data_IF_535664130316
#
_entry.id   IF_535664130316
#
_cell.length_a   1.000
_cell.length_b   1.000
_cell.length_c   1.000
_cell.angle_alpha   90.00
_cell.angle_beta   90.00
_cell.angle_gamma   90.00
#
_symmetry.space_group_name_H-M   'P 1'
#
loop_
_entity.id
_entity.type
_entity.pdbx_description
1 polymer ?
#
# COMPACT_ATOMS: atom_id res chain seq x y z
N UNK A 1 -23.88 0.52 -6.16
CA UNK A 1 -24.60 1.96 -5.63
C UNK A 1 -24.19 3.03 -6.45
N UNK A 2 -25.00 4.04 -6.46
CA UNK A 2 -24.44 5.53 -7.32
C UNK A 2 -23.88 6.25 -6.24
N UNK A 3 -22.86 6.82 -6.92
CA UNK A 3 -21.76 7.82 -6.08
C UNK A 3 -22.39 9.56 -6.27
N UNK A 4 -22.48 9.71 -5.40
CA UNK A 4 -23.09 11.45 -5.58
C UNK A 4 -22.16 12.08 -5.23
N UNK A 5 -22.93 13.49 -6.73
CA UNK A 5 -21.98 14.38 -6.88
C UNK A 5 -20.84 14.14 -7.81
N UNK A 6 -19.58 14.98 -7.67
CA UNK A 6 -18.82 14.85 -8.67
C UNK A 6 -17.23 13.99 -7.68
N UNK A 7 -16.78 13.60 -8.18
CA UNK A 7 -15.53 13.02 -7.68
C UNK A 7 -14.33 13.58 -8.66
N UNK A 8 -13.17 14.51 -7.77
CA UNK A 8 -12.04 14.39 -8.47
C UNK A 8 -11.08 13.85 -7.64
N UNK A 9 -10.90 13.04 -6.44
CA UNK A 9 -10.25 12.90 -6.35
C UNK A 9 -10.40 10.90 -6.15
N UNK A 10 -9.04 10.33 -6.30
CA UNK A 10 -9.43 8.53 -5.93
C UNK A 10 -8.14 8.39 -4.83
N UNK A 11 -8.51 8.09 -4.12
CA UNK A 11 -7.02 7.19 -2.98
C UNK A 11 -7.66 5.68 -2.77
N UNK A 12 -6.69 4.94 -3.20
CA UNK A 12 -7.16 3.87 -3.59
C UNK A 12 -6.07 2.85 -2.26
N UNK A 13 -6.27 1.82 -1.66
CA UNK A 13 -5.48 0.59 -1.18
C UNK A 13 -4.64 -0.14 -2.05
N UNK A 14 -3.58 -0.79 -1.69
CA UNK A 14 -2.66 -1.38 -2.67
C UNK A 14 -3.06 -3.15 -2.50
N UNK A 15 -2.93 -4.19 -1.30
CA UNK A 15 -3.22 -5.40 -1.59
C UNK A 15 -4.91 -5.65 -1.34
N UNK A 16 -5.02 -6.60 -2.29
CA UNK A 16 -6.90 -6.88 -2.64
C UNK A 16 -7.67 -6.02 -3.34
N UNK A 17 -7.00 -4.87 -3.51
CA UNK A 17 -7.43 -3.63 -4.45
C UNK A 17 -6.85 -3.35 -5.54
N UNK A 18 -5.87 -2.90 -5.65
CA UNK A 18 -5.36 -2.49 -6.94
C UNK A 18 -3.98 -3.60 -6.77
N UNK A 19 -3.40 -4.55 -5.98
CA UNK A 19 -3.21 -5.55 -6.35
C UNK A 19 -3.05 -7.22 -5.49
N UNK A 20 -2.81 -8.09 -6.13
CA UNK A 20 -2.96 -9.20 -4.70
C UNK A 20 -2.52 -9.43 -3.81
N UNK A 21 -2.82 -9.88 -2.86
CA UNK A 21 -2.69 -10.13 -1.28
C UNK A 21 -1.33 -11.15 -1.48
N UNK A 22 -1.59 -12.09 -2.57
CA UNK A 22 -0.48 -13.27 -2.46
C UNK A 22 0.45 -12.36 -3.15
N UNK A 23 0.38 -11.28 -4.28
CA UNK A 23 2.28 -10.84 -4.15
C UNK A 23 2.94 -10.83 -3.30
N UNK A 24 2.06 -9.88 -2.22
CA UNK A 24 3.21 -9.23 -0.95
C UNK A 24 3.37 -10.80 -0.22
N UNK A 25 2.69 -11.91 0.41
CA UNK A 25 2.29 -12.40 1.14
C UNK A 25 3.62 -13.93 0.47
N UNK A 26 3.23 -13.72 -0.77
CA UNK A 26 3.83 -15.42 -1.58
C UNK A 26 5.20 -14.57 -2.13
N UNK A 27 5.39 -13.44 -2.61
CA UNK A 27 6.63 -13.22 -3.20
C UNK A 27 7.60 -11.94 -2.61
N UNK A 28 7.10 -10.90 -1.69
CA UNK A 28 7.76 -10.02 -1.06
C UNK A 28 8.05 -10.77 0.04
N UNK A 29 7.06 -10.84 1.20
CA UNK A 29 7.93 -11.25 2.26
C UNK A 29 9.00 -12.40 2.32
N UNK A 30 8.31 -13.78 1.40
CA UNK A 30 9.28 -14.40 1.71
C UNK A 30 10.35 -14.38 1.21
N UNK A 31 10.91 -13.63 -0.20
CA UNK A 31 12.20 -12.89 -0.57
C UNK A 31 13.08 -12.08 0.05
N UNK A 32 12.30 -10.78 0.89
CA UNK A 32 12.89 -10.52 2.44
C UNK A 32 13.28 -11.34 3.14
N UNK A 33 12.61 -12.49 3.81
CA UNK A 33 12.92 -13.82 4.82
C UNK A 33 14.42 -14.20 4.20
N UNK A 34 14.30 -14.88 3.09
CA UNK A 34 15.42 -14.98 2.53
C UNK A 34 16.63 -14.70 2.52
N UNK A 35 16.81 -13.00 2.06
CA UNK A 35 18.06 -12.41 2.19
C UNK A 35 18.46 -11.50 3.56
N UNK A 36 17.86 -11.71 4.28
CA UNK A 36 17.80 -11.05 5.67
C UNK A 36 18.96 -10.99 6.00
N UNK A 37 19.46 -12.19 6.05
CA UNK A 37 21.00 -12.23 6.83
C UNK A 37 22.05 -11.96 5.80
N UNK A 38 22.16 -12.21 4.82
CA UNK A 38 22.88 -11.50 3.69
C UNK A 38 23.20 -10.10 3.08
N UNK A 39 21.53 -9.98 3.28
CA UNK A 39 21.43 -8.27 3.28
C UNK A 39 22.52 -7.88 4.30
N UNK A 40 22.28 -7.67 5.59
CA UNK A 40 22.33 -7.22 6.50
C UNK A 40 24.12 -7.77 6.94
N UNK A 41 24.65 -8.25 6.48
CA UNK A 41 26.11 -8.73 6.52
C UNK A 41 26.79 -7.91 4.73
N UNK A 42 25.95 -7.57 4.28
CA UNK A 42 26.81 -7.17 3.41
C UNK A 42 26.66 -5.64 3.66
N UNK A 43 25.54 -5.40 4.16
CA UNK A 43 25.30 -3.36 3.96
C UNK A 43 25.17 -3.30 6.05
N UNK A 44 26.36 -3.92 6.57
CA UNK A 44 26.33 -3.77 8.28
C UNK A 44 26.62 -2.34 8.45
N UNK A 45 27.32 -1.74 7.73
CA UNK A 45 27.35 -0.09 8.35
C UNK A 45 25.77 0.63 8.00
N UNK A 46 25.06 0.02 6.66
CA UNK A 46 23.75 0.73 6.56
C UNK A 46 22.75 0.78 7.51
N UNK A 47 22.95 -0.77 7.72
CA UNK A 47 21.25 -1.36 9.02
C UNK A 47 21.63 -1.16 10.31
N UNK A 48 22.95 -0.85 10.76
CA UNK A 48 23.57 -0.61 11.68
C UNK A 48 22.69 -0.31 12.87
N UNK A 49 22.21 0.70 12.80
CA UNK A 49 21.23 1.57 13.70
C UNK A 49 19.64 0.69 13.60
N UNK A 50 19.46 0.17 12.36
CA UNK A 50 18.17 -0.86 12.28
C UNK A 50 18.27 -1.90 13.49
N UNK A 51 19.28 -2.67 13.26
CA UNK A 51 19.63 -3.47 14.08
C UNK A 51 19.97 -3.53 15.67
N UNK A 52 19.98 -2.27 16.07
CA UNK A 52 19.96 -1.59 17.40
C UNK A 52 18.89 -0.93 17.71
N UNK A 53 17.75 -0.93 17.13
CA UNK A 53 16.26 -0.51 17.62
C UNK A 53 15.52 -1.73 17.36
N UNK A 54 16.11 -2.71 16.52
CA UNK A 54 15.45 -4.09 17.34
C UNK A 54 15.92 -4.58 18.03
N UNK A 55 17.19 -4.41 18.57
CA UNK A 55 17.73 -4.96 20.05
C UNK A 55 17.20 -4.02 21.21
N UNK A 56 16.64 -2.60 20.80
CA UNK A 56 15.92 -2.06 21.95
C UNK A 56 14.48 -2.59 22.12
N UNK A 57 14.01 -2.80 21.81
CA UNK A 57 12.26 -3.76 21.09
C UNK A 57 12.23 -4.60 21.96
N UNK A 58 13.11 -5.28 21.26
CA UNK A 58 13.97 -7.10 21.97
C UNK A 58 15.23 -7.52 21.81
N UNK A 59 15.63 -8.01 23.25
CA UNK A 59 16.99 -8.18 23.07
C UNK A 59 17.08 -9.81 22.74
N UNK A 60 18.45 -10.03 22.49
CA UNK A 60 18.99 -11.28 21.35
C UNK A 60 19.13 -10.58 20.04
N UNK A 61 19.23 -11.97 19.38
CA UNK A 61 19.70 -11.46 18.09
C UNK A 61 19.26 -11.03 17.04
N UNK A 62 19.18 -9.67 16.44
CA UNK A 62 17.99 -9.13 15.32
C UNK A 62 17.47 -10.07 14.24
N UNK A 63 18.70 -10.77 13.40
CA UNK A 63 18.12 -11.26 12.34
C UNK A 63 16.89 -12.40 12.74
N UNK A 64 17.50 -13.22 13.75
CA UNK A 64 16.74 -14.64 14.40
C UNK A 64 15.21 -13.52 14.84
N UNK A 65 15.39 -12.18 15.34
CA UNK A 65 13.84 -11.55 15.99
C UNK A 65 13.21 -11.18 14.82
N UNK A 66 14.07 -10.72 13.82
CA UNK A 66 13.33 -10.33 12.51
C UNK A 66 12.50 -11.18 11.80
N UNK A 67 13.23 -12.13 11.06
CA UNK A 67 12.84 -13.38 11.05
C UNK A 67 11.30 -13.72 11.79
N UNK A 68 11.19 -14.33 12.75
CA UNK A 68 10.55 -14.24 13.16
C UNK A 68 9.49 -13.20 13.72
N UNK A 69 9.57 -11.81 13.42
CA UNK A 69 8.50 -10.87 13.46
C UNK A 69 7.64 -10.96 11.65
N UNK A 70 8.91 -11.51 10.79
CA UNK A 70 8.02 -11.80 9.73
C UNK A 70 7.30 -12.68 9.66
N UNK A 71 7.81 -14.14 9.71
CA UNK A 71 6.97 -15.26 10.37
C UNK A 71 5.33 -15.02 11.08
N UNK A 72 5.75 -14.10 11.93
CA UNK A 72 4.35 -13.42 12.56
C UNK A 72 3.54 -12.12 11.71
N UNK A 73 4.13 -11.89 10.66
CA UNK A 73 3.20 -10.66 10.22
C UNK A 73 3.44 -9.63 10.71
N UNK A 74 4.18 -9.38 11.84
CA UNK A 74 4.39 -7.89 13.07
C UNK A 74 4.64 -6.93 11.84
N UNK A 75 4.16 -5.42 12.09
CA UNK A 75 4.28 -4.05 11.59
C UNK A 75 4.99 -3.51 12.27
N UNK A 76 6.47 -4.05 12.52
CA UNK A 76 7.33 -3.29 13.55
C UNK A 76 8.14 -2.41 12.56
N UNK A 77 8.20 -0.79 12.90
CA UNK A 77 8.94 0.13 11.79
C UNK A 77 10.02 -0.17 11.46
N UNK A 78 11.13 -1.00 11.91
CA UNK A 78 12.53 -1.23 11.83
C UNK A 78 12.92 -2.21 11.01
N UNK A 79 11.79 -3.66 11.26
CA UNK A 79 11.43 -4.76 10.25
C UNK A 79 10.78 -4.15 8.97
N UNK A 80 9.65 -3.27 8.78
CA UNK A 80 9.40 -2.47 7.69
C UNK A 80 10.40 -1.46 6.80
N UNK A 81 11.29 -1.01 7.30
CA UNK A 81 12.44 -0.04 6.78
C UNK A 81 13.60 -1.17 6.43
N UNK A 82 13.98 -2.41 6.91
CA UNK A 82 14.98 -2.93 6.24
C UNK A 82 14.50 -4.07 5.27
N UNK A 83 13.06 -4.70 5.22
CA UNK A 83 12.26 -5.27 4.09
C UNK A 83 11.73 -4.09 2.50
N UNK A 84 11.75 -2.98 3.31
CA UNK A 84 12.06 -1.87 2.25
C UNK A 84 13.26 -2.02 1.30
N UNK A 85 14.53 -1.88 1.86
CA UNK A 85 15.70 -1.61 1.63
C UNK A 85 16.37 -2.86 0.86
N UNK A 86 15.90 -4.45 1.39
CA UNK A 86 15.75 -5.42 0.27
C UNK A 86 14.82 -5.77 -0.77
N UNK A 87 14.28 -5.28 -0.99
CA UNK A 87 12.91 -4.95 -2.12
C UNK A 87 13.14 -4.04 -2.99
N UNK A 88 13.73 -3.25 -2.06
CA UNK A 88 14.24 -2.09 -3.46
C UNK A 88 15.61 -2.80 -4.29
N UNK A 89 16.54 -3.55 -3.67
CA UNK A 89 17.30 -3.95 -4.28
C UNK A 89 17.09 -4.92 -5.28
N UNK A 90 15.57 -5.72 -4.56
CA UNK A 90 14.60 -7.01 -5.78
C UNK A 90 14.13 -6.64 -7.17
N UNK A 91 13.72 -5.47 -6.77
CA UNK A 91 12.70 -4.28 -8.06
C UNK A 91 14.04 -4.14 -8.66
N UNK A 92 14.94 -3.42 -8.77
CA UNK A 92 15.89 -2.98 -9.33
C UNK A 92 16.46 -3.75 -10.50
N UNK A 93 17.17 -5.35 -9.40
CA UNK A 93 17.75 -6.53 -10.25
C UNK A 93 17.03 -7.52 -10.71
N UNK A 94 15.53 -7.12 -11.07
CA UNK A 94 14.63 -7.64 -11.64
C UNK A 94 14.35 -9.10 -11.26
N UNK A 95 14.71 -9.43 -10.28
CA UNK A 95 13.87 -10.59 -9.73
C UNK A 95 12.42 -10.63 -9.34
N UNK A 96 11.28 -9.97 -9.46
CA UNK A 96 10.24 -9.74 -9.58
C UNK A 96 9.48 -8.02 -9.90
N UNK A 97 8.50 -8.44 -10.46
CA UNK A 97 7.89 -6.89 -10.53
C UNK A 97 6.69 -6.80 -9.69
N UNK A 98 6.33 -5.32 -9.72
CA UNK A 98 5.22 -5.06 -8.60
C UNK A 98 3.86 -5.83 -9.49
N UNK A 99 3.14 -6.96 -8.80
CA UNK A 99 2.04 -6.94 -9.34
C UNK A 99 0.51 -6.04 -9.36
N UNK A 100 0.01 -5.00 -10.62
CA UNK A 100 -1.49 -4.69 -10.54
C UNK A 100 -2.24 -5.26 -11.51
N UNK A 101 -3.56 -5.55 -10.96
CA UNK A 101 -4.57 -5.46 -11.99
C UNK A 101 -4.57 -5.01 -13.29
N UNK A 102 -5.19 -5.92 -14.16
CA UNK A 102 -5.23 -5.00 -15.63
C UNK A 102 -6.59 -4.12 -15.56
N UNK A 103 -7.29 -4.55 -14.60
CA UNK A 103 -8.47 -3.61 -14.96
C UNK A 103 -8.00 -2.52 -13.75
N UNK A 104 -7.15 -2.79 -12.86
CA UNK A 104 -6.77 -1.15 -11.99
C UNK A 104 -5.86 -0.66 -12.85
N UNK A 105 -5.19 -0.79 -13.62
CA UNK A 105 -4.24 -0.22 -14.35
C UNK A 105 -5.06 0.53 -15.20
N UNK A 106 -6.13 -0.42 -16.04
CA UNK A 106 -6.63 0.60 -17.48
C UNK A 106 -7.69 1.58 -16.72
N UNK A 107 -8.04 1.27 -15.44
CA UNK A 107 -8.95 2.49 -14.81
C UNK A 107 -7.95 3.76 -14.25
N UNK A 108 -6.42 3.30 -13.89
CA UNK A 108 -5.79 4.04 -12.92
C UNK A 108 -5.43 5.47 -13.96
N UNK A 109 -5.17 4.72 -15.01
CA UNK A 109 -5.11 5.40 -16.68
C UNK A 109 -5.96 6.59 -17.14
N UNK A 110 -7.44 5.76 -16.92
CA UNK A 110 -8.40 6.27 -17.45
C UNK A 110 -8.37 7.66 -16.40
N UNK A 111 -8.60 7.49 -15.77
CA UNK A 111 -8.79 8.58 -14.53
C UNK A 111 -7.58 9.65 -14.36
N UNK A 112 -6.54 8.93 -14.20
CA UNK A 112 -5.73 10.39 -14.50
C UNK A 112 -5.50 11.22 -16.00
N UNK A 113 -6.06 10.44 -17.19
CA UNK A 113 -6.51 11.04 -18.52
C UNK A 113 -7.75 12.22 -18.06
N UNK A 114 -8.62 11.63 -17.88
CA UNK A 114 -9.68 12.09 -17.23
C UNK A 114 -9.62 13.51 -16.45
N UNK A 115 -8.43 13.68 -15.86
CA UNK A 115 -8.35 14.72 -14.81
C UNK A 115 -8.05 14.81 -13.29
N UNK A 116 -8.48 13.68 -12.85
CA UNK A 116 -8.50 13.14 -11.64
C UNK A 116 -7.56 13.18 -10.90
N UNK A 117 -7.29 13.07 -9.39
CA UNK A 117 -5.94 13.29 -8.68
C UNK A 117 -5.57 11.31 -7.84
N UNK A 118 -5.40 10.89 -8.57
CA UNK A 118 -4.91 9.73 -7.75
C UNK A 118 -3.54 9.88 -6.51
N UNK A 119 -4.19 8.78 -5.61
CA UNK A 119 -3.50 9.13 -4.44
C UNK A 119 -3.69 6.78 -3.80
N UNK A 120 -2.56 7.08 -3.12
CA UNK A 120 -2.54 5.55 -2.27
C UNK A 120 -2.53 5.93 -0.70
N UNK A 121 -3.52 5.01 -0.35
CA UNK A 121 -2.84 4.70 1.28
C UNK A 121 -3.06 3.48 1.18
N UNK A 122 -1.87 2.75 1.85
CA UNK A 122 -1.70 1.66 2.70
C UNK A 122 -1.04 1.56 3.76
N UNK A 123 -0.92 0.43 4.20
CA UNK A 123 -0.09 0.16 5.39
C UNK A 123 1.28 -0.09 5.40
N UNK A 124 2.14 -0.31 4.18
CA UNK A 124 2.79 -0.16 3.73
C UNK A 124 3.68 1.31 3.65
N UNK A 125 5.11 1.53 3.83
CA UNK A 125 5.96 2.23 3.94
C UNK A 125 5.55 3.04 2.20
N UNK A 126 5.68 4.45 1.83
CA UNK A 126 5.34 5.11 0.79
C UNK A 126 6.51 4.92 0.02
N UNK A 127 7.58 4.25 0.05
CA UNK A 127 8.86 3.86 -0.42
C UNK A 127 8.82 2.73 -1.16
N UNK A 128 7.67 1.58 -0.17
CA UNK A 128 7.61 -0.28 -0.74
C UNK A 128 6.22 0.24 -1.82
N UNK A 129 5.49 1.36 -1.36
CA UNK A 129 4.14 1.97 -2.35
C UNK A 129 4.79 2.17 -3.65
N UNK A 130 5.40 2.73 -4.08
CA UNK A 130 6.24 3.49 -4.82
C UNK A 130 7.26 2.39 -5.53
N UNK A 131 7.48 1.27 -4.43
CA UNK A 131 8.11 0.55 -5.54
C UNK A 131 7.14 -0.79 -6.66
N UNK A 132 6.60 -1.28 -5.55
CA UNK A 132 5.51 -1.92 -6.45
C UNK A 132 4.77 -1.48 -7.62
N UNK A 133 4.23 -0.07 -7.30
CA UNK A 133 3.80 0.78 -8.84
C UNK A 133 4.90 1.52 -9.63
N UNK A 134 6.20 1.29 -9.24
CA UNK A 134 6.82 1.76 -10.04
C UNK A 134 7.93 0.74 -10.99
N UNK A 135 7.98 -0.20 -10.28
CA UNK A 135 8.49 -1.94 -11.10
C UNK A 135 7.33 -2.61 -11.46
N UNK A 136 6.21 -2.03 -11.54
CA UNK A 136 5.06 -2.58 -12.09
C UNK A 136 5.44 -3.71 -13.29
N UNK A 137 4.51 -4.48 -13.78
CA UNK A 137 4.42 -5.66 -14.57
C UNK A 137 3.80 -4.78 -15.75
N UNK A 138 3.01 -3.38 -15.61
CA UNK A 138 2.47 -2.73 -16.69
C UNK A 138 3.31 -1.58 -16.96
N UNK A 139 4.49 -1.68 -16.46
CA UNK A 139 5.82 -0.59 -16.43
C UNK A 139 5.26 0.63 -14.84
N UNK A 140 6.19 1.59 -15.40
CA UNK A 140 6.08 2.40 -14.05
C UNK A 140 5.06 3.38 -14.09
N UNK A 141 3.96 3.09 -13.22
CA UNK A 141 2.76 3.59 -12.75
C UNK A 141 2.73 4.97 -12.11
N UNK A 142 3.72 5.03 -11.58
CA UNK A 142 4.06 6.21 -10.38
C UNK A 142 3.63 7.46 -10.89
N UNK A 143 4.37 7.97 -11.90
CA UNK A 143 3.49 9.12 -12.38
C UNK A 143 2.06 9.43 -12.62
N UNK A 144 1.16 8.45 -12.52
CA UNK A 144 -0.65 8.59 -12.38
C UNK A 144 -0.98 9.02 -10.72
N UNK A 145 0.53 8.96 -10.01
CA UNK A 145 0.01 9.38 -8.51
C UNK A 145 0.25 10.80 -8.17
N UNK A 146 -0.59 11.44 -7.55
CA UNK A 146 -0.59 12.95 -7.27
C UNK A 146 -0.09 12.96 -5.86
N UNK A 147 0.08 11.78 -5.16
CA UNK A 147 0.53 11.13 -3.92
C UNK A 147 0.22 10.16 -3.28
N UNK A 148 0.65 9.56 -1.61
CA UNK A 148 0.95 8.59 -1.14
C UNK A 148 0.77 8.81 0.32
N UNK A 149 0.06 8.35 1.09
CA UNK A 149 -0.30 8.13 2.41
C UNK A 149 -0.03 6.71 3.03
N UNK A 150 0.59 6.49 3.92
CA UNK A 150 0.53 5.31 4.85
C UNK A 150 0.04 5.87 6.50
N UNK A 151 0.73 4.61 7.00
CA UNK A 151 0.21 4.87 8.42
C UNK A 151 0.67 6.11 9.56
N UNK A 152 1.68 6.82 9.06
CA UNK A 152 1.92 7.86 9.85
C UNK A 152 0.86 8.92 9.31
N UNK A 153 0.18 8.80 8.25
CA UNK A 153 -1.12 9.72 8.33
C UNK A 153 -2.22 9.32 9.54
N UNK A 154 -2.63 8.02 9.80
CA UNK A 154 -3.38 7.84 10.67
C UNK A 154 -3.04 6.13 10.75
N UNK A 155 -3.96 5.56 11.81
CA UNK A 155 -4.96 4.18 11.63
C UNK A 155 -5.60 4.17 10.33
N UNK A 156 -5.55 3.00 9.38
CA UNK A 156 -6.57 2.96 8.50
C UNK A 156 -8.15 2.79 8.85
N UNK A 157 -8.63 2.29 10.06
CA UNK A 157 -9.52 1.70 10.44
C UNK A 157 -9.96 2.98 11.62
N UNK A 158 -9.33 3.95 11.53
CA UNK A 158 -10.06 5.36 12.21
C UNK A 158 -10.30 6.43 10.98
N UNK A 159 -11.70 7.24 11.12
CA UNK A 159 -12.32 8.30 10.26
C UNK A 159 -10.99 9.49 10.36
N UNK A 160 -10.24 9.93 11.44
CA UNK A 160 -8.99 11.11 11.81
C UNK A 160 -8.08 10.84 10.29
N UNK A 161 -7.67 9.37 9.91
CA UNK A 161 -6.36 8.81 8.85
C UNK A 161 -7.32 10.21 7.68
N UNK A 162 -8.83 9.82 6.91
CA UNK A 162 -9.45 9.70 5.94
C UNK A 162 -9.60 11.53 6.04
N UNK A 163 -10.10 12.06 7.18
CA UNK A 163 -10.01 13.71 7.37
C UNK A 163 -8.62 14.67 6.84
N UNK A 164 -7.22 14.01 7.38
CA UNK A 164 -6.17 13.98 7.84
C UNK A 164 -5.54 13.67 6.05
N UNK A 165 -5.98 12.65 5.33
CA UNK A 165 -5.68 12.64 4.03
C UNK A 165 -6.45 13.84 3.01
N UNK A 166 -8.18 13.96 3.38
CA UNK A 166 -8.74 15.08 3.01
C UNK A 166 -8.17 16.64 3.00
N UNK A 167 -7.57 16.88 3.97
CA UNK A 167 -7.28 18.13 4.32
C UNK A 167 -5.57 17.83 3.38
N UNK A 168 -5.02 17.06 3.44
CA UNK A 168 -3.49 17.14 2.24
C UNK A 168 -4.14 16.85 1.03
N UNK A 169 -5.11 16.59 0.88
CA UNK A 169 -5.44 16.82 -0.93
C UNK A 169 -6.07 18.23 -1.43
N UNK A 170 -6.50 18.59 0.12
CA UNK A 170 -6.83 20.04 0.07
C UNK A 170 -8.71 19.94 -1.03
N UNK A 171 -9.46 19.23 -0.70
CA UNK A 171 -10.32 18.87 -2.01
C UNK A 171 -11.95 19.07 -0.77
N UNK A 172 -13.13 19.26 -0.77
CA UNK A 172 -14.07 18.90 -0.06
C UNK A 172 -14.27 17.47 0.23
N UNK A 173 -14.02 16.74 1.16
CA UNK A 173 -13.98 15.15 1.84
C UNK A 173 -15.34 14.46 0.94
N UNK A 174 -16.54 15.22 0.22
CA UNK A 174 -17.27 14.15 -0.33
C UNK A 174 -17.14 14.52 -1.86
N UNK A 175 -15.73 14.97 -2.13
CA UNK A 175 -15.14 14.79 -3.74
C UNK A 175 -14.21 13.85 -4.05
N UNK A 176 -14.16 12.87 -2.75
CA UNK A 176 -12.63 11.71 -2.57
C UNK A 176 -13.60 10.54 -2.83
N UNK A 177 -12.90 9.76 -3.63
CA UNK A 177 -13.56 8.56 -3.53
C UNK A 177 -12.16 7.61 -2.82
N UNK A 178 -12.60 6.35 -1.89
CA UNK A 178 -12.08 5.85 -1.13
C UNK A 178 -12.48 4.28 -1.76
N UNK A 179 -10.85 3.34 -2.06
CA UNK A 179 -11.56 1.96 -2.56
C UNK A 179 -10.56 1.00 -1.91
N UNK A 180 -11.02 0.24 -1.29
CA UNK A 180 -10.34 -0.56 -0.32
C UNK A 180 -11.40 -2.44 -0.36
N UNK A 181 -10.55 -3.52 0.12
CA UNK A 181 -11.12 -4.62 0.02
C UNK A 181 -11.47 -4.40 1.57
N UNK A 182 -11.11 -3.78 2.51
CA UNK A 182 -11.46 -4.00 3.69
C UNK A 182 -12.66 -3.19 4.26
N UNK A 183 -13.57 -4.11 4.72
CA UNK A 183 -14.89 -3.09 5.40
C UNK A 183 -14.85 -2.27 6.31
N UNK A 184 -14.21 -2.52 7.31
CA UNK A 184 -13.50 -1.22 8.28
C UNK A 184 -13.30 -0.30 8.03
N UNK A 185 -12.28 0.25 6.73
CA UNK A 185 -11.35 0.99 6.22
C UNK A 185 -12.63 1.97 5.30
N UNK A 186 -13.67 1.16 4.56
CA UNK A 186 -14.37 1.69 3.69
C UNK A 186 -15.56 2.16 5.10
N UNK A 187 -15.58 1.67 5.64
CA UNK A 187 -16.33 2.26 6.79
C UNK A 187 -15.90 3.76 8.01
N UNK A 188 -14.73 3.57 8.01
CA UNK A 188 -13.83 5.13 8.69
C UNK A 188 -13.84 5.96 7.71
N UNK A 189 -13.81 5.55 6.07
CA UNK A 189 -13.83 6.37 4.87
C UNK A 189 -15.18 7.10 5.06
N UNK A 190 -16.59 6.58 4.89
CA UNK A 190 -17.66 6.89 5.32
C UNK A 190 -17.58 7.85 6.37
N UNK A 191 -17.12 7.20 7.46
CA UNK A 191 -17.82 7.96 8.89
C UNK A 191 -17.03 9.63 8.57
N UNK A 192 -15.51 9.65 8.16
CA UNK A 192 -14.90 10.75 7.58
C UNK A 192 -15.82 12.01 6.99
N UNK A 193 -16.93 11.22 5.96
CA UNK A 193 -17.90 11.90 4.99
C UNK A 193 -17.18 11.53 3.40
N UNK A 194 -16.18 10.85 3.38
CA UNK A 194 -15.68 10.42 2.08
C UNK A 194 -16.37 9.38 1.49
N UNK A 195 -16.76 9.17 0.60
CA UNK A 195 -17.51 8.52 -0.67
C UNK A 195 -16.41 7.06 -0.48
N UNK A 196 -16.96 5.83 -0.35
CA UNK A 196 -16.18 4.90 -0.22
C UNK A 196 -16.39 3.38 -0.62
N UNK A 197 -16.31 2.49 -1.78
CA UNK A 197 -16.57 1.48 -2.17
C UNK A 197 -15.60 0.49 -1.65
N UNK A 198 -16.17 -0.60 -0.98
CA UNK A 198 -15.65 -1.87 -0.53
C UNK A 198 -15.82 -2.76 -2.29
N UNK A 199 -14.37 -3.32 -2.47
CA UNK A 199 -13.97 -4.44 -3.10
C UNK A 199 -13.84 -5.97 -2.94
N UNK A 200 -14.13 -6.86 -3.15
CA UNK A 200 -14.53 -8.30 -3.36
C UNK A 200 -13.48 -8.84 -4.49
N UNK A 201 -12.67 -8.98 -4.63
CA UNK A 201 -11.80 -9.26 -5.85
C UNK A 201 -12.15 -10.92 -6.19
N UNK A 202 -12.84 -12.03 -5.23
CA UNK A 202 -12.81 -13.15 -4.46
C UNK A 202 -14.60 -13.20 -5.15
N UNK A 203 -15.44 -12.36 -5.15
CA UNK A 203 -16.51 -12.63 -5.45
C UNK A 203 -18.24 -12.64 -4.38
N UNK A 204 -17.39 -12.43 -3.07
CA UNK A 204 -18.08 -12.29 -1.84
C UNK A 204 -18.81 -10.94 -2.21
N UNK A 205 -19.99 -10.48 -1.07
CA UNK A 205 -20.56 -9.55 -0.75
C UNK A 205 -19.62 -8.44 -0.60
N UNK A 206 -19.88 -7.58 -1.69
CA UNK A 206 -19.03 -5.97 -1.54
C UNK A 206 -19.84 -5.22 -2.51
N UNK A 207 -18.95 -3.99 -2.90
CA UNK A 207 -20.13 -2.46 -3.71
C UNK A 207 -19.48 -3.19 -4.88
N UNK A 208 -18.51 -3.41 -5.35
CA UNK A 208 -18.13 -3.83 -6.42
C UNK A 208 -17.25 -5.33 -6.90
N UNK A 209 -16.52 -5.90 -7.69
CA UNK A 209 -15.63 -7.07 -8.01
C UNK A 209 -14.30 -6.41 -8.53
N UNK A 210 -14.37 -5.58 -9.43
CA UNK A 210 -13.11 -4.88 -9.99
C UNK A 210 -13.57 -4.09 -10.42
N UNK A 211 -12.03 -2.69 -11.04
CA UNK A 211 -12.63 -1.53 -11.20
C UNK A 211 -13.17 -1.04 -12.65
N UNK A 212 -13.87 -2.08 -13.30
CA UNK A 212 -14.47 -1.86 -14.28
C UNK A 212 -15.61 -1.09 -14.16
N UNK A 213 -16.44 -1.77 -12.95
CA UNK A 213 -17.86 -1.40 -12.33
C UNK A 213 -17.62 -0.12 -11.91
N UNK A 214 -16.80 0.94 -11.87
CA UNK A 214 -16.91 1.98 -11.14
C UNK A 214 -16.74 3.29 -12.32
N UNK A 215 -18.31 3.74 -12.18
CA UNK A 215 -18.60 4.76 -13.01
C UNK A 215 -18.45 6.38 -12.65
N UNK A 216 -17.68 6.92 -12.88
CA UNK A 216 -17.42 8.54 -12.09
C UNK A 216 -18.65 9.21 -13.02
#
# INVERSE_FOLDING_TARGET
>A
MSLSGTIRAIVTDIEGTTSSISFVADVLFPYARARLSDYCAAHADQVALILAEVQAIEPGDPIVTMQRWIDEDRKITPLKTLQGLIWDGGFRDGAFKGHVYPDAVAALRAWHAAGLKLYVFSSGSIAAQKLIFGFSEAGDLTPLFSGYFDTTTGPKREAVAYTRIAESIGLPVGEILFLSDVAAETDAAKAAGMQALLIDRGGGPADISNFDEISL
#
